data_IF_262752506385
#
_entry.id   IF_262752506385
#
_cell.length_a   1.000
_cell.length_b   1.000
_cell.length_c   1.000
_cell.angle_alpha   90.00
_cell.angle_beta   90.00
_cell.angle_gamma   90.00
#
_symmetry.space_group_name_H-M   'P 1'
#
loop_
_entity.id
_entity.type
_entity.pdbx_description
1 polymer ?
#
# COMPACT_ATOMS: atom_id res chain seq x y z
N UNK A 1 20.31 -17.47 -17.32
CA UNK A 1 19.55 -15.90 -17.43
C UNK A 1 19.97 -15.56 -15.80
N UNK A 2 20.76 -14.51 -16.21
CA UNK A 2 20.57 -13.37 -14.63
C UNK A 2 18.96 -12.89 -14.41
N UNK A 3 18.93 -13.20 -13.21
CA UNK A 3 17.40 -12.67 -13.09
C UNK A 3 17.25 -11.03 -13.10
N UNK A 4 16.50 -10.49 -13.60
CA UNK A 4 16.68 -8.75 -13.93
C UNK A 4 16.83 -8.50 -11.65
N UNK A 5 17.28 -7.50 -11.87
CA UNK A 5 17.93 -6.80 -10.38
C UNK A 5 16.28 -6.78 -9.69
N UNK A 6 15.87 -7.46 -8.81
CA UNK A 6 14.60 -6.71 -7.69
C UNK A 6 14.72 -4.64 -7.66
N UNK A 7 13.75 -4.65 -8.35
CA UNK A 7 13.51 -3.31 -8.05
C UNK A 7 13.38 -3.05 -6.64
N UNK A 8 14.14 -2.27 -6.05
CA UNK A 8 14.24 -1.23 -4.67
C UNK A 8 13.96 -0.28 -4.86
N UNK A 9 12.29 -0.08 -3.76
CA UNK A 9 12.16 1.33 -3.64
C UNK A 9 11.71 2.05 -2.32
N UNK A 10 12.37 2.96 -1.78
CA UNK A 10 12.27 3.23 -0.03
C UNK A 10 12.42 1.93 0.64
N UNK A 11 13.65 1.32 0.27
CA UNK A 11 13.90 0.25 0.86
C UNK A 11 13.17 -1.17 0.94
N UNK A 12 12.16 -1.16 -0.15
CA UNK A 12 11.17 -2.07 -0.11
C UNK A 12 11.67 -2.73 -1.42
N UNK A 13 11.67 -4.63 -1.76
CA UNK A 13 11.27 -4.87 -2.80
C UNK A 13 10.36 -4.66 -3.45
N UNK A 14 10.02 -4.25 -5.08
CA UNK A 14 8.69 -3.89 -5.56
C UNK A 14 8.48 -5.05 -6.60
N UNK A 15 7.27 -5.52 -6.58
CA UNK A 15 7.31 -6.43 -7.10
C UNK A 15 6.78 -5.90 -9.08
N UNK A 16 7.04 -7.12 -9.84
CA UNK A 16 6.66 -6.53 -10.85
C UNK A 16 5.53 -6.64 -11.48
N UNK A 17 4.04 -6.40 -10.29
CA UNK A 17 2.94 -6.73 -10.37
C UNK A 17 2.35 -5.56 -11.36
N UNK A 18 1.54 -4.93 -12.15
CA UNK A 18 1.06 -4.30 -13.24
C UNK A 18 0.16 -3.64 -12.23
N UNK A 19 -0.46 -2.74 -11.97
CA UNK A 19 -1.68 -2.24 -11.30
C UNK A 19 -2.38 -1.73 -12.62
N UNK A 20 -3.45 -2.54 -12.74
CA UNK A 20 -4.36 -2.09 -13.72
C UNK A 20 -6.06 -0.99 -12.62
N UNK A 21 -6.03 0.16 -13.13
CA UNK A 21 -6.85 0.56 -12.51
C UNK A 21 -8.40 -0.21 -12.97
N UNK A 22 -8.70 0.07 -11.50
CA UNK A 22 -10.80 -0.63 -12.12
C UNK A 22 -11.27 0.46 -12.92
N UNK A 23 -11.97 0.38 -13.82
CA UNK A 23 -12.48 0.70 -14.33
C UNK A 23 -13.59 1.97 -14.21
N UNK A 24 -14.72 1.46 -12.67
CA UNK A 24 -15.58 1.52 -12.10
C UNK A 24 -15.48 2.00 -10.67
N UNK A 25 -14.05 3.27 -10.46
CA UNK A 25 -13.64 3.62 -9.36
C UNK A 25 -14.99 4.76 -8.70
N UNK A 26 -15.95 5.18 -9.19
CA UNK A 26 -17.14 5.99 -8.92
C UNK A 26 -17.94 4.86 -7.70
N UNK A 27 -18.20 3.56 -8.14
CA UNK A 27 -19.00 2.99 -7.14
C UNK A 27 -18.16 2.33 -6.10
N UNK A 28 -16.50 2.75 -5.90
CA UNK A 28 -16.12 2.33 -4.62
C UNK A 28 -16.24 3.24 -3.77
N UNK A 29 -16.40 2.54 -2.27
CA UNK A 29 -15.93 3.00 -0.89
C UNK A 29 -15.43 3.98 -0.89
N UNK A 30 -14.89 5.11 0.11
CA UNK A 30 -14.54 5.96 0.23
C UNK A 30 -12.88 4.98 0.41
N UNK A 31 -12.47 4.04 1.20
CA UNK A 31 -11.52 3.25 1.86
C UNK A 31 -10.94 2.53 0.51
N UNK A 32 -11.66 1.93 -0.55
CA UNK A 32 -11.11 1.05 -1.57
C UNK A 32 -10.74 1.86 -3.00
N UNK A 33 -10.93 3.08 -3.03
CA UNK A 33 -11.07 4.81 -3.66
C UNK A 33 -9.17 4.80 -3.46
N UNK A 34 -8.89 4.85 -1.71
CA UNK A 34 -8.27 5.45 -1.54
C UNK A 34 -6.83 4.74 -2.10
N UNK A 35 -7.48 3.35 -1.75
CA UNK A 35 -6.45 1.59 -1.72
C UNK A 35 -5.78 2.12 -3.37
N UNK A 36 -6.73 2.04 -4.06
CA UNK A 36 -6.63 2.46 -5.79
C UNK A 36 -5.63 3.69 -5.91
N UNK A 37 -5.94 4.53 -5.03
CA UNK A 37 -5.05 5.77 -6.05
C UNK A 37 -3.54 5.50 -5.12
N UNK A 38 -3.34 5.15 -3.71
CA UNK A 38 -2.31 4.65 -3.42
C UNK A 38 -1.08 3.97 -4.36
N UNK A 39 -2.12 3.02 -4.67
CA UNK A 39 -1.54 1.64 -5.70
C UNK A 39 -1.52 2.30 -7.13
N UNK A 40 -2.50 3.26 -7.59
CA UNK A 40 -1.85 3.57 -8.88
C UNK A 40 -0.86 4.98 -9.09
N UNK A 41 -0.16 5.99 -8.14
CA UNK A 41 0.44 6.48 -7.75
C UNK A 41 2.01 6.17 -7.71
N UNK A 42 2.02 4.86 -6.91
CA UNK A 42 3.16 4.04 -6.67
C UNK A 42 3.67 3.10 -7.94
N UNK A 43 2.56 2.71 -8.44
CA UNK A 43 2.84 1.76 -9.58
C UNK A 43 2.36 2.28 -11.08
N UNK A 44 1.96 3.10 -11.70
CA UNK A 44 2.11 4.00 -12.80
C UNK A 44 2.54 4.99 -12.52
N UNK A 45 2.54 6.21 -11.40
CA UNK A 45 3.20 7.23 -11.24
C UNK A 45 4.74 7.27 -11.15
N UNK A 46 5.09 6.14 -10.34
CA UNK A 46 6.65 5.73 -10.04
C UNK A 46 7.07 6.70 -8.92
N UNK A 47 5.74 7.19 -7.89
CA UNK A 47 6.07 8.01 -6.75
C UNK A 47 6.93 7.10 -5.74
N UNK A 48 7.49 8.03 -4.68
CA UNK A 48 7.85 7.13 -3.40
C UNK A 48 6.71 7.41 -2.46
N UNK A 49 6.98 6.25 -1.44
CA UNK A 49 6.22 6.12 -0.35
C UNK A 49 5.82 7.04 0.38
N UNK A 50 6.96 8.07 0.59
CA UNK A 50 6.95 9.35 1.45
C UNK A 50 6.20 10.46 0.68
N UNK A 51 6.46 10.34 -0.63
CA UNK A 51 5.63 11.64 -1.42
C UNK A 51 4.29 11.06 -1.34
N UNK A 52 3.47 9.66 -1.62
CA UNK A 52 2.59 9.39 -2.08
C UNK A 52 1.75 9.89 -0.23
N UNK A 53 2.73 9.75 0.52
CA UNK A 53 1.86 10.17 2.31
C UNK A 53 1.50 11.28 2.46
N UNK A 54 2.63 12.20 1.37
CA UNK A 54 2.50 13.50 1.78
C UNK A 54 1.31 13.85 0.95
N UNK A 55 1.17 13.20 -0.50
CA UNK A 55 0.10 13.90 -1.52
C UNK A 55 -1.37 13.75 -1.03
N UNK A 56 -1.73 12.25 -0.08
CA UNK A 56 -2.86 11.78 0.26
C UNK A 56 -3.03 12.16 1.57
N UNK A 57 -1.87 13.05 2.46
CA UNK A 57 -2.31 13.07 4.02
C UNK A 57 -1.95 11.73 4.57
N UNK A 58 -1.36 10.99 4.43
CA UNK A 58 -2.15 9.42 5.04
C UNK A 58 -0.74 9.50 6.04
N UNK A 59 -0.70 8.45 6.75
CA UNK A 59 0.52 7.69 7.44
C UNK A 59 1.31 7.10 6.66
N UNK A 60 2.32 7.42 6.49
CA UNK A 60 3.57 6.98 5.58
C UNK A 60 3.42 5.07 6.36
N UNK A 61 2.77 4.48 7.31
CA UNK A 61 2.63 2.97 7.70
C UNK A 61 1.52 2.57 6.82
N UNK A 62 0.45 3.68 6.53
CA UNK A 62 -0.85 3.48 6.29
C UNK A 62 -0.46 2.89 4.49
N UNK A 63 0.31 3.71 4.13
CA UNK A 63 0.79 3.20 2.66
C UNK A 63 1.55 2.28 2.53
N UNK A 64 1.87 2.08 3.17
CA UNK A 64 2.72 0.59 2.95
C UNK A 64 2.33 -0.55 3.36
N UNK A 65 1.12 -0.53 4.07
CA UNK A 65 0.29 -1.98 4.26
C UNK A 65 -0.89 -1.89 3.24
N UNK A 66 -0.94 -0.84 3.03
CA UNK A 66 -1.73 -0.81 1.67
C UNK A 66 -1.40 -1.34 0.54
N UNK A 67 -0.11 -0.63 0.09
CA UNK A 67 1.42 -1.68 -0.74
C UNK A 67 1.29 -3.02 -0.44
N UNK A 68 1.92 -3.35 0.77
CA UNK A 68 1.84 -4.51 0.50
C UNK A 68 0.53 -5.74 0.59
N UNK A 69 -0.56 -5.50 1.02
CA UNK A 69 -1.82 -6.28 0.62
C UNK A 69 -2.41 -6.08 -0.90
N UNK A 70 -1.92 -5.56 -1.41
CA UNK A 70 -1.97 -4.70 -3.08
C UNK A 70 -0.99 -5.81 -3.44
N UNK A 71 0.13 -6.36 -3.09
CA UNK A 71 1.43 -7.26 -3.47
C UNK A 71 1.89 -6.13 -4.17
N UNK A 72 2.39 -4.75 -4.25
CA UNK A 72 2.77 -3.94 -5.03
C UNK A 72 4.42 -4.07 -4.36
N UNK A 73 4.83 -4.07 -3.43
CA UNK A 73 5.85 -3.83 -2.13
C UNK A 73 6.28 -5.13 -1.19
N UNK A 74 6.91 -5.83 -1.50
CA UNK A 74 7.43 -6.53 0.19
C UNK A 74 8.44 -6.25 0.92
N UNK A 75 8.14 -6.34 2.37
CA UNK A 75 9.11 -5.91 3.13
C UNK A 75 10.49 -6.94 3.21
N UNK A 76 11.45 -6.31 3.11
CA UNK A 76 12.75 -6.99 2.32
C UNK A 76 13.53 -7.58 3.85
N UNK A 77 13.02 -7.25 5.21
CA UNK A 77 13.10 -7.11 6.67
C UNK A 77 12.10 -7.76 7.79
N UNK A 78 11.70 -9.18 7.06
CA UNK A 78 11.41 -9.62 8.45
C UNK A 78 10.49 -11.10 8.46
N UNK A 79 11.07 -12.17 8.47
CA UNK A 79 10.16 -12.96 9.32
C UNK A 79 9.90 -12.87 10.89
N UNK A 80 9.46 -11.57 11.33
CA UNK A 80 8.69 -11.01 12.31
C UNK A 80 7.55 -10.02 12.49
N UNK A 81 6.61 -11.17 12.77
CA UNK A 81 4.98 -10.83 12.59
C UNK A 81 4.57 -10.30 12.05
N UNK A 82 3.53 -11.07 11.72
CA UNK A 82 2.14 -10.66 10.94
C UNK A 82 1.61 -9.84 12.08
N UNK A 83 1.74 -8.20 11.29
CA UNK A 83 0.73 -7.28 12.07
C UNK A 83 -0.49 -7.59 11.67
N UNK A 84 -1.71 -8.56 12.67
CA UNK A 84 -2.48 -8.61 12.80
C UNK A 84 -2.52 -7.07 12.85
N UNK A 85 -3.30 -6.50 12.13
CA UNK A 85 -4.53 -5.17 12.02
C UNK A 85 -5.36 -5.55 12.59
N UNK A 86 -5.20 -5.78 14.15
CA UNK A 86 -6.90 -5.95 14.71
C UNK A 86 -6.99 -4.67 14.46
N UNK A 87 -8.30 -4.45 13.82
CA UNK A 87 -9.44 -3.50 14.20
C UNK A 87 -9.76 -3.02 15.48
N UNK A 88 -8.65 -2.11 15.86
CA UNK A 88 -9.48 -1.57 16.94
C UNK A 88 -10.54 -0.69 17.04
N UNK A 89 -12.18 -0.80 16.61
CA UNK A 89 -13.47 -0.49 16.47
C UNK A 89 -13.61 0.16 17.98
N UNK A 90 -13.76 1.26 18.41
CA UNK A 90 -14.25 1.67 19.52
C UNK A 90 -15.14 0.51 19.68
N UNK A 91 -15.77 0.23 21.20
CA UNK A 91 -16.61 0.79 22.13
C UNK A 91 -16.26 1.69 23.43
N UNK A 92 -16.82 2.88 23.47
CA UNK A 92 -17.13 3.26 24.57
C UNK A 92 -18.30 2.79 24.64
N UNK A 93 -19.08 2.44 25.93
CA UNK A 93 -20.29 2.63 26.19
C UNK A 93 -19.79 2.51 28.15
N UNK A 94 -20.26 4.03 28.93
CA UNK A 94 -20.90 4.23 30.09
C UNK A 94 -22.14 3.85 30.47
N UNK A 95 -22.41 2.48 31.59
CA UNK A 95 -22.89 3.26 32.35
C UNK A 95 -23.39 2.17 33.54
#
# INVERSE_FOLDING_TARGET
>A
MPRAPALERDGFQVTNKIFINPSNTTLLDPAMKRKVTISNLFANHRQSIGDIARILDEKYNHVINVLIEQGMIYERRKNRQEVKIERRGSLFRRH
#
